data_IF_602425508144
#
_entry.id   IF_602425508144
#
_cell.length_a   1.000
_cell.length_b   1.000
_cell.length_c   1.000
_cell.angle_alpha   90.00
_cell.angle_beta   90.00
_cell.angle_gamma   90.00
#
_symmetry.space_group_name_H-M   'P 1'
#
loop_
_entity.id
_entity.type
_entity.pdbx_description
1 polymer ?
#
# COMPACT_ATOMS: atom_id res chain seq x y z
N UNK A 1 -4.61 -37.42 -33.35
CA UNK A 1 -4.08 -36.04 -32.04
C UNK A 1 -3.15 -36.57 -31.17
N UNK A 2 -2.51 -35.73 -30.92
CA UNK A 2 -0.96 -36.28 -29.86
C UNK A 2 -1.88 -35.83 -28.70
N UNK A 3 -1.49 -36.28 -27.30
CA UNK A 3 -2.14 -35.88 -25.86
C UNK A 3 -1.55 -34.60 -25.33
N UNK A 4 -2.20 -34.01 -25.22
CA UNK A 4 -1.78 -32.36 -25.25
C UNK A 4 -1.68 -32.24 -23.63
N UNK A 5 -0.63 -32.90 -23.12
CA UNK A 5 -0.71 -32.95 -21.60
C UNK A 5 -0.50 -31.63 -21.10
N UNK A 6 -1.99 -31.34 -20.84
CA UNK A 6 -2.51 -29.43 -19.95
C UNK A 6 -1.58 -28.71 -18.75
N UNK A 7 -0.88 -29.72 -18.19
CA UNK A 7 0.08 -29.51 -17.22
C UNK A 7 1.47 -30.09 -16.86
N UNK A 8 2.33 -30.11 -16.79
CA UNK A 8 3.99 -30.17 -16.24
C UNK A 8 4.45 -29.99 -15.08
N UNK A 9 4.35 -31.23 -14.48
CA UNK A 9 5.43 -31.11 -13.21
C UNK A 9 6.29 -30.41 -13.05
N UNK A 10 6.70 -29.51 -12.12
CA UNK A 10 8.13 -28.84 -12.17
C UNK A 10 8.71 -29.30 -10.79
N UNK A 11 9.44 -29.80 -10.55
CA UNK A 11 10.41 -30.51 -9.67
C UNK A 11 10.63 -29.25 -8.46
N UNK A 12 10.63 -29.51 -6.86
CA UNK A 12 10.82 -28.43 -6.44
C UNK A 12 12.10 -27.71 -6.51
N UNK A 13 13.37 -28.80 -6.27
CA UNK A 13 14.52 -27.91 -6.95
C UNK A 13 14.61 -26.72 -7.85
N UNK A 14 13.88 -27.50 -9.08
CA UNK A 14 14.23 -26.62 -10.23
C UNK A 14 13.23 -24.87 -9.82
N UNK A 15 11.87 -25.82 -9.30
CA UNK A 15 10.95 -24.28 -8.72
C UNK A 15 11.71 -23.33 -8.13
N UNK A 16 12.16 -23.61 -7.25
CA UNK A 16 13.28 -22.49 -6.46
C UNK A 16 14.10 -21.98 -7.04
N UNK A 17 14.53 -22.65 -7.84
CA UNK A 17 15.41 -21.38 -9.15
C UNK A 17 14.80 -20.28 -9.50
N UNK A 18 13.55 -20.84 -10.28
CA UNK A 18 12.63 -19.91 -11.05
C UNK A 18 12.14 -18.77 -9.97
N UNK A 19 11.85 -19.26 -8.40
CA UNK A 19 11.26 -18.61 -7.31
C UNK A 19 12.32 -17.61 -7.54
N UNK A 20 13.43 -18.16 -7.00
CA UNK A 20 15.02 -17.23 -6.76
C UNK A 20 14.82 -15.87 -7.70
N UNK A 21 14.66 -15.68 -9.01
CA UNK A 21 14.94 -14.67 -9.86
C UNK A 21 13.64 -14.32 -9.74
N UNK A 22 12.07 -14.78 -9.80
CA UNK A 22 11.20 -13.82 -9.49
C UNK A 22 10.62 -13.10 -8.52
N UNK A 23 11.16 -13.74 -7.32
CA UNK A 23 11.27 -13.01 -5.83
C UNK A 23 12.26 -11.66 -5.78
N UNK A 24 13.15 -11.41 -6.55
CA UNK A 24 14.27 -10.70 -6.45
C UNK A 24 13.63 -9.10 -6.38
N UNK A 25 12.66 -8.79 -7.20
CA UNK A 25 12.62 -7.41 -7.03
C UNK A 25 11.87 -7.29 -5.51
N UNK A 26 10.61 -8.21 -5.01
CA UNK A 26 10.58 -8.28 -4.47
C UNK A 26 11.45 -7.97 -2.71
N UNK A 27 12.35 -9.04 -2.52
CA UNK A 27 13.09 -8.67 -1.58
C UNK A 27 14.07 -7.91 -1.38
N UNK A 28 14.37 -6.93 -2.79
CA UNK A 28 14.76 -6.12 -2.91
C UNK A 28 14.07 -4.30 -1.89
N UNK A 29 13.08 -4.70 -2.34
CA UNK A 29 12.22 -3.97 -1.56
C UNK A 29 11.57 -3.98 -0.12
N UNK A 30 12.36 -5.46 0.08
CA UNK A 30 11.69 -6.20 1.46
C UNK A 30 13.11 -5.13 2.62
N UNK A 31 14.21 -5.36 1.89
CA UNK A 31 14.95 -4.17 2.39
C UNK A 31 15.01 -3.17 2.35
N UNK A 32 14.48 -2.33 1.63
CA UNK A 32 14.23 -0.74 1.67
C UNK A 32 13.22 -0.75 2.90
N UNK A 33 11.91 -1.36 2.76
CA UNK A 33 10.86 -1.25 3.91
C UNK A 33 11.32 -1.31 5.08
N UNK A 34 12.60 -2.72 5.72
CA UNK A 34 12.73 -2.77 6.85
C UNK A 34 13.75 -1.70 6.89
N UNK A 35 14.65 -0.98 6.60
CA UNK A 35 15.77 -0.39 7.00
C UNK A 35 14.86 1.34 6.95
N UNK A 36 13.86 0.91 6.84
CA UNK A 36 13.34 2.71 6.88
C UNK A 36 12.59 2.71 8.31
N UNK A 37 12.77 0.94 8.81
CA UNK A 37 12.18 0.83 10.77
C UNK A 37 12.83 1.50 11.50
N UNK A 38 14.43 0.48 10.68
CA UNK A 38 15.47 0.73 11.70
C UNK A 38 16.03 2.32 11.97
N UNK A 39 15.12 3.39 11.64
CA UNK A 39 15.93 4.74 11.43
C UNK A 39 15.34 5.36 12.66
N UNK A 40 16.05 6.36 13.24
CA UNK A 40 15.67 7.41 14.63
C UNK A 40 14.03 7.38 14.63
N UNK A 41 13.57 7.38 15.34
CA UNK A 41 12.17 7.29 15.71
C UNK A 41 12.33 9.10 16.14
N UNK A 42 11.54 9.79 14.84
CA UNK A 42 11.24 11.30 14.77
C UNK A 42 11.48 11.92 13.05
N UNK A 43 12.50 11.11 12.25
CA UNK A 43 12.41 11.82 10.85
C UNK A 43 11.31 11.35 10.19
N UNK A 44 10.85 12.79 9.49
CA UNK A 44 9.52 12.54 8.30
C UNK A 44 10.22 11.66 7.34
N UNK A 45 11.56 11.06 6.73
CA UNK A 45 11.46 10.55 5.85
C UNK A 45 11.78 8.84 6.03
N UNK A 46 11.32 8.42 7.30
CA UNK A 46 11.51 6.78 8.08
C UNK A 46 10.21 6.38 8.17
N UNK A 47 9.38 7.22 7.92
CA UNK A 47 7.80 6.23 8.19
C UNK A 47 7.34 6.08 6.79
N UNK A 48 6.74 4.59 6.79
CA UNK A 48 6.29 4.41 5.11
C UNK A 48 5.03 5.24 4.88
N UNK A 49 4.60 5.55 3.80
CA UNK A 49 4.18 6.25 3.27
C UNK A 49 2.94 6.00 2.28
N UNK A 50 1.71 6.36 1.53
CA UNK A 50 1.01 5.51 0.97
C UNK A 50 1.93 4.77 -0.86
N UNK A 51 2.76 5.58 -0.79
CA UNK A 51 3.64 4.89 -2.29
C UNK A 51 4.22 3.62 -1.93
N UNK A 52 4.64 3.41 -0.83
CA UNK A 52 5.29 2.21 0.11
C UNK A 52 4.43 1.05 -0.08
N UNK A 53 3.19 1.69 0.56
CA UNK A 53 2.19 0.48 0.72
C UNK A 53 1.44 -0.46 -0.85
N UNK A 54 1.77 0.94 -1.75
CA UNK A 54 1.29 0.39 -3.08
C UNK A 54 2.16 -0.22 -3.52
N UNK A 55 3.53 0.24 -3.66
CA UNK A 55 4.55 -0.70 -4.44
C UNK A 55 4.67 -1.75 -3.41
N UNK A 56 4.45 -2.35 -2.54
CA UNK A 56 4.45 -3.57 -1.30
C UNK A 56 3.05 -4.44 -2.12
N UNK A 57 2.17 -4.00 -2.37
CA UNK A 57 0.74 -4.23 -3.12
C UNK A 57 1.35 -5.22 -4.22
N UNK A 58 1.92 -4.03 -4.92
CA UNK A 58 2.65 -4.43 -6.75
C UNK A 58 3.09 -5.80 -6.25
N UNK A 59 4.56 -5.96 -6.15
CA UNK A 59 5.10 -6.75 -5.48
C UNK A 59 4.96 -7.78 -5.16
N UNK A 60 4.14 -7.89 -3.59
CA UNK A 60 3.46 -8.93 -3.27
C UNK A 60 2.30 -9.83 -4.38
N UNK A 61 1.49 -8.85 -4.86
CA UNK A 61 0.62 -9.59 -5.77
C UNK A 61 1.31 -10.17 -6.93
N UNK A 62 2.23 -9.64 -7.51
CA UNK A 62 3.32 -10.18 -8.41
C UNK A 62 3.81 -11.98 -8.01
N UNK A 63 4.05 -11.49 -7.00
CA UNK A 63 4.75 -13.27 -6.19
C UNK A 63 3.80 -13.95 -5.93
N UNK A 64 2.60 -13.16 -5.30
CA UNK A 64 1.59 -14.70 -5.42
C UNK A 64 1.26 -14.89 -6.42
N UNK A 65 0.63 -14.08 -7.22
CA UNK A 65 0.47 -14.56 -8.63
C UNK A 65 1.10 -15.74 -9.50
N UNK A 66 2.97 -15.28 -8.77
CA UNK A 66 3.76 -16.67 -9.84
C UNK A 66 3.68 -17.86 -8.90
N UNK A 67 3.65 -17.97 -7.93
CA UNK A 67 3.62 -19.14 -6.69
C UNK A 67 2.37 -19.80 -6.92
N UNK A 68 1.15 -19.26 -7.08
CA UNK A 68 -0.39 -19.66 -7.37
C UNK A 68 -0.09 -20.50 -9.06
N UNK A 69 0.27 -19.82 -10.06
CA UNK A 69 0.49 -20.02 -11.25
C UNK A 69 1.16 -21.84 -11.42
N UNK A 70 2.08 -22.09 -10.69
CA UNK A 70 2.82 -23.26 -10.53
C UNK A 70 2.31 -24.07 -9.54
N UNK A 71 1.10 -23.85 -8.65
CA UNK A 71 0.36 -24.28 -7.75
C UNK A 71 0.75 -24.50 -6.40
N UNK A 72 1.77 -23.59 -5.84
CA UNK A 72 2.72 -23.72 -4.70
C UNK A 72 2.03 -23.93 -3.18
N UNK A 73 0.73 -23.06 -3.79
CA UNK A 73 -0.34 -22.82 -2.57
C UNK A 73 -0.96 -24.56 -1.93
N UNK A 74 -0.47 -25.39 -3.02
CA UNK A 74 -0.97 -27.29 -2.68
C UNK A 74 0.27 -27.90 -2.85
N UNK A 75 1.53 -27.17 -2.62
CA UNK A 75 2.36 -28.10 -2.77
C UNK A 75 2.82 -28.04 -1.10
N UNK A 76 3.18 -28.93 -0.52
CA UNK A 76 3.55 -28.72 1.29
C UNK A 76 4.90 -28.22 1.43
N UNK A 77 5.83 -27.81 0.69
CA UNK A 77 6.95 -27.19 0.94
C UNK A 77 6.74 -25.58 0.48
N UNK A 78 6.25 -25.40 -0.41
CA UNK A 78 5.77 -23.66 -0.88
C UNK A 78 4.20 -23.11 -0.17
N UNK A 79 3.66 -24.22 0.20
CA UNK A 79 2.47 -23.79 0.59
C UNK A 79 2.23 -22.51 1.73
N UNK A 80 3.19 -22.98 2.89
CA UNK A 80 3.56 -21.61 4.04
C UNK A 80 3.94 -20.08 3.48
N UNK A 81 4.83 -20.36 2.30
CA UNK A 81 5.59 -19.34 1.96
C UNK A 81 4.25 -17.96 1.33
N UNK A 82 3.71 -19.15 0.17
CA UNK A 82 2.65 -18.41 -0.33
C UNK A 82 1.42 -18.07 0.05
N UNK A 83 0.98 -18.34 1.58
CA UNK A 83 0.15 -17.83 2.17
C UNK A 83 0.67 -16.48 3.45
N UNK A 84 2.01 -16.67 3.43
CA UNK A 84 2.63 -15.00 4.35
C UNK A 84 2.61 -14.08 3.09
N UNK A 85 3.12 -14.44 1.80
CA UNK A 85 2.84 -13.44 0.87
C UNK A 85 1.39 -12.91 0.41
N UNK A 86 0.86 -13.77 0.61
CA UNK A 86 -0.84 -13.46 0.47
C UNK A 86 -1.11 -12.61 1.72
N UNK A 87 -0.79 -12.95 2.60
CA UNK A 87 -1.34 -12.44 4.08
C UNK A 87 -0.36 -11.08 4.04
N UNK A 88 0.82 -10.90 3.60
CA UNK A 88 1.26 -9.34 3.58
C UNK A 88 0.22 -8.40 2.44
N UNK A 89 0.47 -9.21 1.49
CA UNK A 89 -0.81 -8.25 0.22
C UNK A 89 -1.47 -7.82 0.93
N UNK A 90 -2.40 -8.50 1.52
CA UNK A 90 -3.97 -7.47 2.77
C UNK A 90 -3.29 -6.94 3.46
N UNK A 91 -2.61 -6.73 4.53
CA UNK A 91 -2.01 -5.80 5.14
C UNK A 91 -1.69 -4.60 4.57
N UNK A 92 -0.65 -5.08 3.29
CA UNK A 92 -0.48 -3.37 2.49
C UNK A 92 -1.75 -2.92 1.92
N UNK A 93 -2.39 -3.72 1.71
CA UNK A 93 -3.84 -3.21 1.12
C UNK A 93 -4.33 -2.31 1.97
N UNK A 94 -4.64 -2.77 3.28
CA UNK A 94 -5.06 -2.28 4.34
C UNK A 94 -4.43 -0.87 5.06
N UNK A 95 -2.97 -1.05 4.74
CA UNK A 95 -1.74 -0.02 5.22
C UNK A 95 -1.88 0.85 4.15
N UNK A 96 -2.48 0.65 2.52
CA UNK A 96 -2.86 1.52 1.50
C UNK A 96 -4.25 2.39 2.15
N UNK A 97 -5.47 1.73 2.37
CA UNK A 97 -6.17 2.61 2.61
C UNK A 97 -6.42 2.97 3.87
N UNK A 98 -5.83 2.79 4.69
CA UNK A 98 -5.95 4.13 6.12
C UNK A 98 -4.50 4.57 6.21
N UNK A 99 -3.61 4.73 5.29
CA UNK A 99 -2.63 5.78 5.17
C UNK A 99 -3.15 6.79 4.10
N UNK A 100 -4.31 6.28 3.45
CA UNK A 100 -4.60 7.65 2.52
C UNK A 100 -6.14 8.40 3.01
N UNK A 101 -6.84 7.69 3.85
CA UNK A 101 -7.73 8.61 5.12
C UNK A 101 -7.10 9.20 5.59
N UNK A 102 -6.09 8.95 6.58
CA UNK A 102 -5.39 9.85 7.01
C UNK A 102 -5.19 11.27 6.68
N UNK A 103 -4.47 10.87 5.23
CA UNK A 103 -4.16 11.78 4.35
C UNK A 103 -4.99 13.41 3.83
N UNK A 104 -6.53 12.41 4.08
CA UNK A 104 -8.03 13.05 3.72
C UNK A 104 -8.42 13.36 4.46
N UNK A 105 -8.04 13.12 5.93
CA UNK A 105 -9.02 14.22 7.33
C UNK A 105 -9.30 15.29 7.14
N UNK A 106 -8.01 16.18 6.67
CA UNK A 106 -7.94 17.70 6.45
C UNK A 106 -9.06 18.33 5.66
N UNK A 107 -9.47 17.28 4.50
CA UNK A 107 -10.43 17.61 3.49
C UNK A 107 -12.04 17.31 4.06
N UNK A 108 -12.07 16.86 5.10
CA UNK A 108 -13.45 16.79 5.30
C UNK A 108 -13.96 18.20 6.02
N UNK A 109 -15.25 18.43 6.09
CA UNK A 109 -16.05 19.54 6.42
C UNK A 109 -16.05 19.40 7.85
N UNK A 110 -16.27 20.11 8.57
CA UNK A 110 -16.61 20.55 9.85
C UNK A 110 -17.82 19.78 10.48
N UNK A 111 -18.72 19.56 9.57
CA UNK A 111 -20.00 19.16 10.06
C UNK A 111 -19.69 17.59 10.21
N UNK A 112 -18.56 16.64 9.96
CA UNK A 112 -17.65 15.85 10.35
C UNK A 112 -17.63 15.45 11.42
N UNK A 113 -17.31 16.15 12.58
CA UNK A 113 -16.93 16.24 13.63
C UNK A 113 -18.14 16.82 14.82
N UNK A 114 -19.11 17.14 14.46
CA UNK A 114 -20.08 17.89 15.35
C UNK A 114 -21.14 15.76 16.38
N UNK A 115 -20.49 14.95 15.78
CA UNK A 115 -21.28 13.68 16.71
C UNK A 115 -19.87 13.39 17.43
N UNK A 116 -19.17 14.46 18.26
CA UNK A 116 -18.37 14.03 19.56
C UNK A 116 -17.45 13.20 19.52
N UNK A 117 -17.01 12.84 18.52
CA UNK A 117 -15.65 12.32 18.11
C UNK A 117 -14.87 13.64 17.27
N UNK A 118 -13.70 14.05 18.30
CA UNK A 118 -13.12 15.32 17.56
C UNK A 118 -11.68 14.87 16.19
N UNK A 119 -11.33 15.88 15.53
CA UNK A 119 -10.76 15.79 14.43
C UNK A 119 -8.90 14.86 14.81
N UNK A 120 -8.77 14.97 15.81
CA UNK A 120 -7.62 14.89 16.60
C UNK A 120 -7.75 14.00 17.17
N UNK A 121 -8.70 13.20 18.07
CA UNK A 121 -9.15 11.62 18.22
C UNK A 121 -9.14 10.77 17.14
N UNK A 122 -9.45 11.16 15.80
CA UNK A 122 -9.87 10.23 15.19
C UNK A 122 -8.54 9.55 14.37
N UNK A 123 -7.57 11.16 13.92
CA UNK A 123 -6.02 11.30 13.61
C UNK A 123 -5.59 10.43 14.67
N UNK A 124 -5.34 10.88 15.82
CA UNK A 124 -4.88 9.55 16.63
C UNK A 124 -4.78 7.70 16.77
N UNK A 125 -6.25 7.88 16.20
CA UNK A 125 -6.72 6.63 16.66
C UNK A 125 -6.91 5.61 14.75
N UNK A 126 -6.49 6.74 13.71
CA UNK A 126 -5.83 6.18 12.58
C UNK A 126 -4.49 5.87 12.83
N UNK A 127 -4.11 7.16 13.27
CA UNK A 127 -2.67 6.51 13.12
C UNK A 127 -1.76 5.76 13.96
N UNK A 128 -2.67 5.07 15.21
CA UNK A 128 -2.30 4.16 15.94
C UNK A 128 -2.34 2.72 15.02
N UNK A 129 -3.51 2.66 14.56
CA UNK A 129 -4.10 1.59 13.33
C UNK A 129 -3.32 1.52 12.56
N UNK A 130 -2.77 2.48 11.83
CA UNK A 130 -1.82 2.68 10.55
C UNK A 130 -0.37 2.04 11.19
N UNK A 131 0.17 2.29 12.67
CA UNK A 131 1.18 1.83 13.13
C UNK A 131 1.11 0.42 13.60
N UNK A 132 -0.12 -0.07 13.56
CA UNK A 132 -0.28 -1.65 13.75
C UNK A 132 -0.35 -2.37 12.88
N UNK A 133 -0.51 -1.85 11.24
CA UNK A 133 -0.95 -2.44 10.02
C UNK A 133 0.85 -2.61 9.50
N UNK A 134 1.39 -1.31 10.22
CA UNK A 134 2.63 -1.29 9.72
C UNK A 134 3.80 -2.48 10.18
N UNK A 135 3.51 -2.37 11.45
CA UNK A 135 4.69 -3.45 12.12
C UNK A 135 4.20 -5.01 11.92
N UNK A 136 2.86 -5.07 11.62
CA UNK A 136 2.29 -6.28 11.38
C UNK A 136 3.17 -6.63 9.56
N UNK A 137 2.96 -5.87 8.73
CA UNK A 137 3.66 -6.23 7.52
C UNK A 137 5.06 -6.13 7.69
N UNK A 138 5.74 -5.43 8.38
CA UNK A 138 7.45 -5.88 8.91
C UNK A 138 7.85 -7.12 9.00
N UNK A 139 6.81 -7.21 10.45
CA UNK A 139 7.02 -9.07 10.39
C UNK A 139 6.57 -9.88 9.78
N UNK A 140 5.71 -9.73 9.42
CA UNK A 140 5.17 -10.86 7.88
C UNK A 140 6.66 -10.82 6.86
N UNK A 141 7.01 -9.69 6.23
CA UNK A 141 8.09 -9.43 5.69
C UNK A 141 9.70 -10.14 6.60
N UNK A 142 9.82 -10.06 7.58
CA UNK A 142 10.90 -10.90 7.86
C UNK A 142 10.95 -12.17 8.28
N UNK A 143 9.38 -12.87 8.31
CA UNK A 143 9.20 -14.04 8.54
C UNK A 143 9.07 -14.56 7.03
N UNK A 144 8.76 -14.00 5.85
CA UNK A 144 8.99 -14.43 4.44
C UNK A 144 10.07 -14.66 3.98
N UNK A 145 11.48 -13.66 4.62
CA UNK A 145 12.35 -13.78 4.30
C UNK A 145 13.15 -14.65 5.42
N UNK A 146 12.99 -15.10 6.45
CA UNK A 146 13.63 -16.45 7.10
C UNK A 146 12.78 -17.51 6.36
N UNK A 147 12.02 -17.83 6.12
CA UNK A 147 11.48 -19.15 5.32
C UNK A 147 11.67 -18.96 3.50
N UNK A 148 12.10 -17.75 2.94
CA UNK A 148 13.17 -18.10 1.49
C UNK A 148 14.51 -18.80 2.33
N UNK A 149 15.10 -18.06 3.19
CA UNK A 149 15.96 -18.61 3.39
C UNK A 149 16.47 -20.67 3.88
N UNK A 150 15.04 -20.58 4.41
CA UNK A 150 15.04 -22.48 4.72
C UNK A 150 14.18 -22.70 3.44
N UNK A 151 13.88 -22.48 2.56
CA UNK A 151 13.26 -23.34 0.86
C UNK A 151 14.94 -22.95 -0.05
N UNK A 152 16.32 -22.26 0.35
CA UNK A 152 17.03 -22.89 0.00
C UNK A 152 17.18 -20.85 -1.09
N UNK A 153 16.64 -20.15 -0.71
CA UNK A 153 16.60 -18.97 -1.47
C UNK A 153 17.96 -18.21 -1.06
N UNK A 154 18.42 -17.89 -1.79
CA UNK A 154 20.12 -16.26 -1.55
C UNK A 154 18.83 -14.90 -1.70
N UNK A 155 19.16 -14.67 -0.86
CA UNK A 155 18.49 -12.67 -0.33
C UNK A 155 19.77 -11.97 -0.87
N UNK A 156 19.06 -11.10 -2.16
CA UNK A 156 19.77 -10.19 -1.90
C UNK A 156 20.15 -8.90 -1.03
N UNK A 157 21.50 -8.64 -1.03
CA UNK A 157 21.95 -7.54 0.03
C UNK A 157 21.43 -6.27 -0.50
N UNK A 158 20.78 -5.81 -1.56
CA UNK A 158 20.75 -4.77 -2.51
C UNK A 158 19.14 -4.17 -1.76
N UNK A 159 19.09 -2.80 -1.54
CA UNK A 159 17.64 -2.29 -1.64
C UNK A 159 16.99 -1.80 -2.62
N UNK A 160 15.85 -1.80 -2.76
CA UNK A 160 15.59 -0.98 -3.74
C UNK A 160 14.97 0.53 -3.73
N UNK A 161 15.88 0.85 -4.88
CA UNK A 161 16.21 2.39 -5.18
C UNK A 161 14.90 3.11 -4.75
N UNK A 162 15.34 4.24 -3.96
CA UNK A 162 14.02 5.49 -3.90
C UNK A 162 13.96 6.20 -5.06
N UNK A 163 14.09 5.88 -6.03
CA UNK A 163 13.85 6.78 -7.61
C UNK A 163 12.83 5.86 -8.14
N UNK A 164 12.78 4.26 -7.78
CA UNK A 164 12.15 3.36 -8.18
C UNK A 164 10.65 3.64 -7.69
N UNK A 165 10.45 4.28 -6.36
CA UNK A 165 8.65 4.59 -5.98
C UNK A 165 7.82 5.53 -6.87
N UNK A 166 7.05 4.88 -6.84
CA UNK A 166 6.10 6.10 -7.69
C UNK A 166 6.29 7.43 -7.08
N UNK A 167 6.96 8.39 -7.81
CA UNK A 167 6.52 9.88 -6.86
C UNK A 167 5.29 10.54 -6.87
N UNK A 168 5.30 11.06 -5.76
CA UNK A 168 3.94 11.63 -5.09
C UNK A 168 4.18 12.94 -6.25
N UNK A 169 3.30 12.79 -7.28
CA UNK A 169 3.69 13.61 -8.21
C UNK A 169 2.88 15.24 -7.82
N UNK A 170 2.87 16.04 -8.28
CA UNK A 170 2.74 17.48 -8.26
C UNK A 170 1.47 17.96 -7.24
N UNK A 171 1.75 19.04 -6.44
CA UNK A 171 0.66 20.41 -5.93
C UNK A 171 0.11 20.34 -6.52
N UNK A 172 -0.32 20.83 -7.93
CA UNK A 172 -1.00 21.67 -8.56
C UNK A 172 -2.37 21.04 -8.57
N UNK A 173 -3.27 22.12 -8.33
CA UNK A 173 -4.91 21.33 -7.85
C UNK A 173 -5.71 22.34 -9.34
N UNK A 174 -6.48 21.64 -9.94
CA UNK A 174 -7.59 21.82 -10.87
C UNK A 174 -8.03 22.80 -9.67
N UNK A 175 -8.82 24.02 -10.21
CA UNK A 175 -9.86 24.89 -9.64
C UNK A 175 -11.23 23.80 -8.67
N UNK A 176 -11.35 24.07 -7.82
CA UNK A 176 -12.77 23.65 -7.19
C UNK A 176 -14.17 24.03 -7.12
N UNK A 177 -14.49 23.80 -8.75
CA UNK A 177 -15.64 23.77 -9.25
C UNK A 177 -16.81 22.90 -9.64
N UNK A 178 -16.71 21.79 -8.79
CA UNK A 178 -17.58 21.08 -9.05
C UNK A 178 -19.43 21.31 -8.55
N UNK A 179 -19.33 22.56 -7.71
CA UNK A 179 -20.59 22.75 -7.18
C UNK A 179 -20.55 24.57 -7.96
N UNK A 180 -20.02 24.64 -8.86
CA UNK A 180 -20.16 26.09 -9.52
C UNK A 180 -21.19 25.42 -10.55
N UNK A 181 -22.04 25.95 -10.52
CA UNK A 181 -23.15 25.80 -11.35
C UNK A 181 -22.76 26.76 -12.51
N UNK A 182 -23.12 26.23 -13.67
CA UNK A 182 -22.51 27.14 -14.85
C UNK A 182 -23.35 28.56 -14.60
N UNK A 183 -23.13 29.56 -13.70
CA UNK A 183 -24.04 30.60 -13.73
C UNK A 183 -22.99 31.68 -15.36
N UNK A 184 -24.15 31.18 -16.29
CA UNK A 184 -24.37 31.96 -17.44
C UNK A 184 -23.49 33.47 -17.10
N UNK A 185 -24.41 33.73 -16.14
CA UNK A 185 -24.41 35.43 -16.21
C UNK A 185 -23.55 35.98 -15.16
N UNK A 186 -22.98 37.25 -14.71
CA UNK A 186 -22.29 37.64 -13.62
C UNK A 186 -23.45 38.57 -12.63
N UNK A 187 -24.87 38.85 -12.77
CA UNK A 187 -25.64 38.74 -11.99
C UNK A 187 -25.70 37.84 -11.22
N UNK A 188 -25.79 36.40 -11.62
CA UNK A 188 -26.04 35.14 -10.75
C UNK A 188 -25.31 35.14 -9.87
N UNK A 189 -23.90 35.37 -9.98
CA UNK A 189 -22.62 35.21 -9.17
C UNK A 189 -23.08 36.38 -8.13
N UNK A 190 -23.30 37.44 -7.76
CA UNK A 190 -23.58 38.58 -7.58
C UNK A 190 -24.65 38.50 -6.25
N UNK A 191 -26.02 37.88 -6.97
CA UNK A 191 -26.57 37.67 -6.10
C UNK A 191 -26.77 36.32 -4.55
N UNK A 192 -25.80 35.40 -5.66
CA UNK A 192 -25.41 33.84 -4.76
C UNK A 192 -24.54 34.34 -3.40
N UNK A 193 -23.75 35.39 -3.66
CA UNK A 193 -22.45 36.02 -2.84
C UNK A 193 -23.23 36.79 -2.13
N UNK A 194 -24.19 37.37 -2.16
CA UNK A 194 -24.88 37.96 -1.31
C UNK A 194 -25.57 37.55 -0.67
N UNK A 195 -26.15 36.56 -1.02
CA UNK A 195 -26.77 35.48 -0.23
C UNK A 195 -26.36 34.75 0.82
N UNK A 196 -25.13 34.18 0.14
CA UNK A 196 -24.52 33.17 1.41
C UNK A 196 -23.80 34.34 2.35
N UNK A 197 -23.02 35.26 1.99
CA UNK A 197 -22.74 36.38 2.83
C UNK A 197 -24.18 36.83 3.71
N UNK A 198 -25.04 36.94 4.14
CA UNK A 198 -25.98 37.42 4.48
C UNK A 198 -26.09 36.33 5.59
N UNK A 199 -26.64 35.13 5.08
CA UNK A 199 -26.41 33.62 5.78
C UNK A 199 -25.70 33.66 6.71
N UNK A 200 -24.54 33.78 6.70
CA UNK A 200 -23.48 33.08 7.54
C UNK A 200 -23.16 34.47 8.46
N UNK A 201 -23.82 35.65 7.80
CA UNK A 201 -23.88 37.00 9.44
C UNK A 201 -24.83 37.24 9.98
N UNK A 202 -26.33 36.44 9.99
CA UNK A 202 -26.57 35.69 10.89
C UNK A 202 -26.27 34.47 12.03
#
# INVERSE_FOLDING_TARGET
MPDTRLETLVEERQFAGLLQTHSEVFFRLANALLSKDSGRPGSASDRWTKKHYFQLISEADALESFLDDYGARYNRTYAHFTEMVASLRWFAYAGYSVSHLLGRLPSYGEEMWEGGLSREEAEADISEGLGFLRASALRLIEAIRQEAGELGLELTPEAFPESNFVPITSKQRLPRNVDEAELLEEEQRVAEVATKFLQAAE
#
